data_IF_860834763684
#
_entry.id   IF_860834763684
#
_cell.length_a   1.000
_cell.length_b   1.000
_cell.length_c   1.000
_cell.angle_alpha   90.00
_cell.angle_beta   90.00
_cell.angle_gamma   90.00
#
_symmetry.space_group_name_H-M   'P 1'
#
loop_
_entity.id
_entity.type
_entity.pdbx_description
1 polymer ?
#
# COMPACT_ATOMS: atom_id res chain seq x y z
N UNK A 1 -0.75 -17.91 32.28
CA UNK A 1 -0.10 -17.20 33.59
C UNK A 1 1.76 -17.37 33.49
N UNK A 2 2.27 -16.56 32.93
CA UNK A 2 2.68 -15.02 32.46
C UNK A 2 3.38 -15.07 31.33
N UNK A 3 2.90 -14.63 30.07
CA UNK A 3 3.72 -14.10 29.07
C UNK A 3 4.70 -12.74 29.44
N UNK A 4 5.80 -13.26 29.27
CA UNK A 4 6.40 -11.49 29.23
C UNK A 4 6.73 -10.76 27.89
N UNK A 5 5.86 -10.46 27.67
CA UNK A 5 6.30 -9.48 26.79
C UNK A 5 7.10 -8.43 26.74
N UNK A 6 8.36 -8.63 25.79
CA UNK A 6 9.67 -7.61 25.75
C UNK A 6 8.73 -6.14 24.75
N UNK A 7 8.65 -5.29 25.03
CA UNK A 7 8.20 -4.29 24.91
C UNK A 7 9.62 -3.00 24.32
N UNK A 8 10.09 -2.83 23.64
CA UNK A 8 11.49 -1.65 23.66
C UNK A 8 10.83 -0.20 23.16
N UNK A 9 11.39 0.06 24.68
CA UNK A 9 10.55 1.75 24.13
C UNK A 9 11.49 2.54 23.07
N UNK A 10 11.37 3.15 22.50
CA UNK A 10 12.13 4.40 21.90
C UNK A 10 11.30 5.79 21.80
N UNK A 11 11.44 6.50 22.13
CA UNK A 11 10.51 7.39 22.40
C UNK A 11 11.02 8.70 21.01
N UNK A 12 9.82 8.88 20.06
CA UNK A 12 9.65 10.00 19.06
C UNK A 12 8.27 10.15 19.30
N UNK A 13 8.26 11.83 20.06
CA UNK A 13 6.35 12.22 19.55
C UNK A 13 6.16 12.91 18.86
N UNK A 14 5.05 11.51 17.96
CA UNK A 14 3.85 12.26 17.37
C UNK A 14 3.26 10.88 16.50
N UNK A 15 2.00 10.63 16.39
CA UNK A 15 0.80 10.39 15.82
C UNK A 15 0.62 8.59 16.26
N UNK A 16 -0.11 8.17 16.74
CA UNK A 16 -0.85 6.66 17.32
C UNK A 16 -1.56 6.33 15.51
N UNK A 17 -0.80 5.64 15.34
CA UNK A 17 -1.70 4.54 14.22
C UNK A 17 -0.50 3.22 13.46
N UNK A 18 -0.60 2.36 14.69
CA UNK A 18 0.55 1.35 14.22
C UNK A 18 -0.09 -0.63 14.78
N UNK A 19 -1.17 -0.72 14.04
CA UNK A 19 -1.78 -2.14 14.07
C UNK A 19 -1.75 -3.02 12.62
N UNK A 20 -0.68 -2.85 12.43
CA UNK A 20 -0.27 -4.38 10.90
C UNK A 20 0.85 -4.36 10.61
N UNK A 21 1.93 -4.35 11.38
CA UNK A 21 3.73 -4.63 11.22
C UNK A 21 3.91 -5.95 11.81
N UNK A 22 3.33 -6.64 12.87
CA UNK A 22 3.64 -7.80 13.16
C UNK A 22 2.99 -9.55 12.30
N UNK A 23 2.61 -9.07 11.15
CA UNK A 23 2.35 -10.20 10.29
C UNK A 23 3.63 -10.44 9.39
N UNK A 24 4.35 -9.14 8.63
CA UNK A 24 4.92 -8.99 7.76
C UNK A 24 6.50 -9.44 8.51
N UNK A 25 7.12 -9.18 9.82
CA UNK A 25 8.10 -9.96 10.00
C UNK A 25 8.11 -11.42 10.36
N UNK A 26 7.21 -11.80 10.82
CA UNK A 26 6.84 -13.33 11.14
C UNK A 26 6.83 -14.18 9.92
N UNK A 27 6.07 -13.36 8.78
CA UNK A 27 6.71 -14.28 7.08
C UNK A 27 8.15 -14.48 6.49
N UNK A 28 8.46 -12.90 6.95
CA UNK A 28 10.07 -12.71 6.40
C UNK A 28 11.53 -13.59 7.17
N UNK A 29 10.98 -13.95 8.63
CA UNK A 29 11.42 -14.97 8.38
C UNK A 29 11.17 -16.53 8.61
N UNK A 30 10.20 -17.03 7.68
CA UNK A 30 9.87 -18.12 7.17
C UNK A 30 10.25 -18.24 6.01
N UNK A 31 10.70 -16.98 4.70
CA UNK A 31 10.81 -17.27 3.90
C UNK A 31 12.41 -17.67 3.93
N UNK A 32 13.25 -16.93 5.14
CA UNK A 32 14.78 -17.16 5.44
C UNK A 32 15.26 -18.42 5.48
N UNK A 33 13.98 -19.67 5.24
CA UNK A 33 14.42 -20.93 6.27
C UNK A 33 14.36 -21.65 4.96
N UNK A 34 13.70 -21.59 4.12
CA UNK A 34 13.60 -22.23 2.72
C UNK A 34 13.86 -21.51 1.42
N UNK A 35 15.24 -21.46 0.95
CA UNK A 35 14.94 -21.02 -0.34
C UNK A 35 16.36 -22.18 -0.81
N UNK A 36 15.41 -22.96 -1.61
CA UNK A 36 16.22 -23.61 -2.79
C UNK A 36 16.64 -23.33 -4.37
N UNK A 37 18.27 -23.23 -4.51
CA UNK A 37 18.36 -22.60 -5.91
C UNK A 37 17.79 -22.89 -6.90
N UNK A 38 17.13 -22.11 -7.64
CA UNK A 38 16.98 -22.30 -8.80
C UNK A 38 16.26 -20.84 -9.32
N UNK A 39 17.61 -20.11 -10.28
CA UNK A 39 17.45 -18.71 -10.96
C UNK A 39 17.78 -18.97 -12.19
N UNK A 40 17.85 -20.02 -12.79
CA UNK A 40 17.82 -20.08 -14.21
C UNK A 40 16.78 -20.70 -15.03
N UNK A 41 15.73 -19.99 -14.50
CA UNK A 41 14.46 -21.28 -14.89
C UNK A 41 13.31 -20.01 -15.44
N UNK A 42 13.95 -18.69 -15.20
CA UNK A 42 12.51 -17.63 -15.30
C UNK A 42 13.19 -16.92 -16.47
N UNK A 43 14.00 -17.22 -17.74
CA UNK A 43 14.12 -16.70 -18.90
C UNK A 43 13.93 -18.06 -19.83
N UNK A 44 12.98 -18.34 -20.66
CA UNK A 44 12.26 -18.87 -21.76
C UNK A 44 10.98 -19.15 -21.69
N UNK A 45 9.96 -19.12 -22.80
CA UNK A 45 8.93 -19.24 -23.49
C UNK A 45 7.59 -18.99 -22.78
N UNK A 46 7.49 -17.95 -23.33
CA UNK A 46 5.56 -17.35 -23.10
C UNK A 46 5.31 -18.04 -23.99
N UNK A 47 4.92 -20.18 -24.45
CA UNK A 47 4.49 -20.30 -25.29
C UNK A 47 3.01 -20.36 -25.05
N UNK A 48 2.09 -19.88 -26.03
CA UNK A 48 0.84 -19.46 -25.86
C UNK A 48 0.13 -21.07 -25.55
N UNK A 49 -0.85 -21.44 -24.47
CA UNK A 49 -1.81 -22.61 -25.23
C UNK A 49 -3.54 -22.46 -24.22
N UNK A 50 -4.32 -22.06 -24.72
CA UNK A 50 -5.60 -21.96 -24.25
C UNK A 50 -6.35 -22.50 -23.45
N UNK A 51 -6.84 -21.88 -22.14
CA UNK A 51 -8.19 -22.16 -21.47
C UNK A 51 -9.21 -23.16 -21.60
N UNK A 52 -8.88 -24.31 -20.50
CA UNK A 52 -10.08 -25.15 -20.50
C UNK A 52 -10.91 -25.69 -19.30
N UNK A 53 -12.06 -25.29 -19.58
CA UNK A 53 -12.80 -25.21 -18.52
C UNK A 53 -12.81 -26.88 -17.82
N UNK A 54 -12.16 -26.53 -16.16
CA UNK A 54 -13.20 -27.98 -15.56
C UNK A 54 -13.57 -27.24 -14.08
N UNK A 55 -15.38 -27.34 -14.28
CA UNK A 55 -16.25 -27.26 -12.96
C UNK A 55 -16.05 -28.79 -12.37
N UNK A 56 -15.79 -28.80 -11.35
CA UNK A 56 -16.05 -29.62 -9.82
C UNK A 56 -15.91 -29.26 -8.70
N UNK A 57 -17.85 -29.35 -8.08
CA UNK A 57 -17.94 -29.36 -6.95
C UNK A 57 -16.64 -30.16 -5.76
N UNK A 58 -16.48 -29.60 -4.56
CA UNK A 58 -16.78 -30.24 -3.36
C UNK A 58 -17.45 -29.52 -1.88
N UNK A 59 -18.13 -29.66 -1.23
CA UNK A 59 -19.33 -29.29 -0.39
C UNK A 59 -17.90 -29.50 0.92
N UNK A 60 -17.57 -28.58 1.61
CA UNK A 60 -17.14 -28.83 3.07
C UNK A 60 -17.84 -28.39 4.23
N UNK A 61 -18.24 -29.01 4.81
CA UNK A 61 -19.09 -29.76 6.16
C UNK A 61 -18.11 -28.58 7.46
N UNK A 62 -18.92 -27.65 7.62
CA UNK A 62 -18.88 -26.95 9.29
C UNK A 62 -19.18 -27.79 10.06
N UNK A 63 -18.29 -28.36 11.18
CA UNK A 63 -18.85 -28.65 12.20
C UNK A 63 -18.26 -28.21 13.59
N UNK A 64 -19.84 -27.95 14.23
CA UNK A 64 -20.08 -27.13 15.53
C UNK A 64 -19.15 -27.94 16.84
N UNK A 65 -18.32 -26.38 16.85
CA UNK A 65 -17.43 -26.24 17.86
C UNK A 65 -18.42 -25.93 19.23
N UNK A 66 -18.70 -26.66 20.53
CA UNK A 66 -19.39 -26.41 21.58
C UNK A 66 -18.83 -25.06 22.24
N UNK A 67 -19.85 -24.30 22.44
CA UNK A 67 -19.38 -23.23 23.56
C UNK A 67 -19.47 -23.60 24.67
N UNK A 68 -18.74 -23.50 25.77
CA UNK A 68 -18.31 -23.28 27.23
C UNK A 68 -18.62 -22.52 27.44
N UNK A 69 -19.95 -22.43 28.64
CA UNK A 69 -21.04 -21.32 29.20
C UNK A 69 -19.44 -20.47 30.00
N UNK A 70 -19.32 -19.18 30.22
CA UNK A 70 -18.46 -19.35 31.38
C UNK A 70 -19.61 -18.36 32.36
N UNK A 71 -19.86 -18.56 33.94
CA UNK A 71 -21.32 -17.98 34.59
C UNK A 71 -20.30 -17.48 35.42
N UNK A 72 -20.67 -15.94 35.39
CA UNK A 72 -20.44 -15.13 36.29
C UNK A 72 -21.24 -15.65 37.89
N UNK A 73 -20.48 -15.44 38.59
CA UNK A 73 -21.63 -16.21 40.08
C UNK A 73 -20.55 -14.70 41.15
N UNK A 74 -21.75 -13.70 41.07
CA UNK A 74 -22.15 -12.80 41.57
C UNK A 74 -22.49 -12.84 43.49
N UNK A 75 -22.13 -12.18 44.26
CA UNK A 75 -22.42 -12.81 45.81
C UNK A 75 -22.18 -11.38 46.55
N UNK A 76 -23.26 -11.37 46.79
CA UNK A 76 -23.64 -10.28 48.28
C UNK A 76 -24.64 -11.10 49.40
N UNK A 77 -24.95 -10.45 50.33
CA UNK A 77 -24.31 -11.16 51.40
C UNK A 77 -25.25 -11.96 52.37
N UNK A 78 -25.12 -12.72 52.98
CA UNK A 78 -25.84 -13.14 54.19
C UNK A 78 -24.89 -13.18 56.01
N UNK A 79 -26.16 -12.64 56.72
CA UNK A 79 -25.67 -12.15 58.02
C UNK A 79 -25.84 -13.62 59.17
N UNK A 80 -25.96 -13.43 60.48
CA UNK A 80 -25.98 -14.69 61.37
C UNK A 80 -24.98 -15.60 61.35
N UNK A 81 -24.92 -16.34 62.55
CA UNK A 81 -25.17 -15.99 64.34
C UNK A 81 -24.21 -16.95 65.47
N UNK A 82 -23.53 -16.70 66.39
CA UNK A 82 -23.31 -17.21 67.42
C UNK A 82 -22.02 -18.69 67.46
N UNK A 83 -21.54 -18.92 68.33
CA UNK A 83 -21.14 -18.72 69.97
C UNK A 83 -20.11 -19.17 70.05
N UNK A 84 -19.04 -18.99 71.13
CA UNK A 84 -18.42 -19.40 71.28
C UNK A 84 -16.98 -18.63 72.44
N UNK A 85 -17.95 -18.96 73.97
CA UNK A 85 -17.44 -17.85 75.47
C UNK A 85 -15.78 -18.61 74.89
N UNK A 86 -15.06 -17.64 75.71
CA UNK A 86 -13.59 -17.91 75.72
C UNK A 86 -13.22 -16.48 76.69
N UNK A 87 -13.47 -16.68 78.38
CA UNK A 87 -12.90 -15.73 79.16
C UNK A 87 -11.43 -15.85 79.42
N UNK A 88 -10.89 -15.27 79.36
CA UNK A 88 -9.39 -14.84 80.16
C UNK A 88 -9.17 -13.39 80.44
N UNK A 89 -9.67 -12.82 81.73
CA UNK A 89 -8.90 -12.03 81.98
C UNK A 89 -7.74 -12.43 82.91
N UNK A 90 -6.64 -11.35 82.54
CA UNK A 90 -5.22 -11.68 83.73
C UNK A 90 -4.84 -10.21 83.39
N UNK A 91 -5.01 -9.42 84.25
CA UNK A 91 -4.65 -8.03 84.90
C UNK A 91 -3.15 -7.88 84.82
N UNK A 92 -2.39 -7.49 84.21
CA UNK A 92 -0.96 -6.76 84.63
C UNK A 92 -0.84 -5.25 84.20
N UNK A 93 -0.87 -4.44 85.49
CA UNK A 93 -0.40 -3.07 85.26
C UNK A 93 -0.35 -2.36 84.06
N UNK A 94 -1.21 -2.02 83.65
CA UNK A 94 -0.94 -0.09 82.99
C UNK A 94 -0.17 0.98 83.92
N UNK A 95 0.80 1.12 83.83
CA UNK A 95 1.34 1.65 83.81
C UNK A 95 0.88 3.28 83.65
N UNK A 96 0.19 3.93 83.43
CA UNK A 96 -0.49 5.37 83.46
C UNK A 96 0.56 6.15 83.50
N UNK A 97 1.37 5.82 81.93
CA UNK A 97 2.02 6.94 81.04
C UNK A 97 1.08 8.11 81.12
N UNK A 98 1.35 9.36 81.09
CA UNK A 98 0.64 10.17 80.41
C UNK A 98 -0.16 10.19 79.32
N UNK A 99 -1.15 11.20 79.05
CA UNK A 99 -1.28 10.40 77.53
C UNK A 99 -0.51 11.76 76.39
N UNK A 100 0.24 12.21 76.64
CA UNK A 100 1.60 12.83 75.96
C UNK A 100 3.10 12.08 75.87
N UNK A 101 3.51 11.12 76.61
CA UNK A 101 4.19 9.95 76.97
C UNK A 101 3.28 8.85 75.55
N UNK A 102 2.53 8.56 75.70
CA UNK A 102 2.25 7.36 74.84
C UNK A 102 1.73 8.09 73.56
N UNK A 103 1.41 9.30 72.87
CA UNK A 103 1.68 10.63 71.99
C UNK A 103 2.76 10.41 71.19
N UNK A 104 3.93 10.42 72.28
CA UNK A 104 5.31 10.51 71.80
C UNK A 104 6.04 9.77 71.32
N UNK A 105 5.07 7.84 72.07
CA UNK A 105 5.85 6.70 71.67
C UNK A 105 5.40 6.36 70.47
N UNK A 106 3.93 6.94 70.05
CA UNK A 106 3.60 6.78 68.94
C UNK A 106 3.83 7.43 67.80
N UNK A 107 4.13 8.23 67.93
CA UNK A 107 5.03 9.21 66.89
C UNK A 107 6.52 8.82 66.69
N UNK A 108 7.31 8.68 67.81
CA UNK A 108 8.51 7.79 67.38
C UNK A 108 8.26 6.59 66.52
N UNK A 109 7.27 6.00 66.64
CA UNK A 109 6.69 4.25 65.83
C UNK A 109 6.69 4.39 64.67
N UNK A 110 5.75 5.76 64.47
CA UNK A 110 5.47 6.15 63.20
C UNK A 110 6.51 6.79 62.49
N UNK A 111 7.48 7.74 62.90
CA UNK A 111 8.89 8.00 62.47
C UNK A 111 9.34 6.98 62.08
N UNK A 112 9.57 5.50 63.01
CA UNK A 112 10.42 5.12 62.56
C UNK A 112 10.23 3.78 61.20
N UNK A 113 8.65 3.85 61.54
CA UNK A 113 8.15 2.81 60.03
C UNK A 113 8.12 3.68 59.01
N UNK A 114 7.97 5.07 58.69
CA UNK A 114 8.23 6.05 57.98
C UNK A 114 9.39 5.65 57.58
N UNK A 115 10.69 5.89 58.35
CA UNK A 115 12.20 5.83 57.71
C UNK A 115 12.67 4.55 57.38
N UNK A 116 12.19 3.57 58.22
CA UNK A 116 12.13 2.18 57.37
C UNK A 116 11.28 1.60 56.29
N UNK A 117 10.30 2.40 55.65
CA UNK A 117 9.59 1.93 54.46
C UNK A 117 10.16 2.84 53.08
N UNK A 118 11.06 4.15 53.86
CA UNK A 118 12.16 5.00 53.00
C UNK A 118 13.38 3.98 52.63
N UNK A 119 13.98 3.89 53.81
CA UNK A 119 14.91 2.62 53.56
C UNK A 119 14.68 1.15 52.51
N UNK A 120 13.75 1.32 52.75
CA UNK A 120 13.05 -0.32 52.17
C UNK A 120 12.58 0.06 50.57
N UNK A 121 12.37 1.38 50.56
CA UNK A 121 11.88 1.65 49.03
C UNK A 121 13.66 2.25 48.46
N UNK A 122 14.80 3.11 48.76
CA UNK A 122 15.78 3.00 48.41
C UNK A 122 16.19 1.76 48.05
N UNK A 123 16.68 0.94 48.58
CA UNK A 123 16.84 -0.75 48.74
C UNK A 123 16.15 -1.37 47.64
N UNK A 124 15.31 -0.98 47.37
CA UNK A 124 14.37 -1.76 46.18
C UNK A 124 14.82 -0.83 44.66
N UNK A 125 14.37 0.43 44.93
CA UNK A 125 15.47 1.22 43.79
C UNK A 125 16.85 0.69 43.39
N UNK A 126 17.34 0.73 44.61
CA UNK A 126 19.16 0.26 44.26
C UNK A 126 19.12 -1.46 43.75
N UNK A 127 18.25 -2.34 44.08
CA UNK A 127 18.04 -3.98 43.35
C UNK A 127 18.15 -3.65 42.68
N UNK A 128 16.78 -2.66 41.76
CA UNK A 128 16.16 -2.58 40.54
C UNK A 128 17.10 -1.82 39.33
N UNK A 129 17.87 -1.35 39.66
CA UNK A 129 18.75 -0.38 39.23
C UNK A 129 19.71 -1.43 38.68
N UNK A 130 20.44 -2.29 40.06
CA UNK A 130 21.01 -3.35 39.89
C UNK A 130 21.15 -4.34 38.34
N UNK A 131 19.60 -4.94 38.76
CA UNK A 131 18.79 -5.57 38.15
C UNK A 131 18.97 -5.30 36.23
N UNK A 132 18.58 -3.99 36.46
CA UNK A 132 18.03 -3.44 35.25
C UNK A 132 20.03 -3.31 34.47
N UNK A 133 20.79 -2.63 35.27
CA UNK A 133 22.26 -2.77 34.50
C UNK A 133 22.62 -4.02 34.10
N UNK A 134 22.55 -4.94 34.60
CA UNK A 134 22.65 -6.56 34.53
C UNK A 134 21.49 -6.85 33.31
N UNK A 135 20.40 -6.76 32.89
CA UNK A 135 19.24 -7.03 32.05
C UNK A 135 19.98 -5.94 30.88
N UNK A 136 20.78 -5.17 30.83
CA UNK A 136 21.19 -4.47 29.87
C UNK A 136 22.49 -4.71 29.43
N UNK A 137 23.20 -5.08 30.64
CA UNK A 137 24.18 -6.12 29.88
C UNK A 137 23.77 -7.14 29.37
N UNK A 138 23.13 -8.33 29.87
CA UNK A 138 23.24 -9.33 29.07
C UNK A 138 22.46 -9.53 27.73
N UNK A 139 21.06 -8.43 27.74
CA UNK A 139 20.60 -8.02 26.43
C UNK A 139 21.28 -7.61 25.49
N UNK A 140 22.56 -6.55 25.59
CA UNK A 140 23.21 -6.12 24.36
C UNK A 140 24.06 -7.12 23.83
N UNK A 141 25.02 -7.97 25.11
CA UNK A 141 25.87 -9.11 24.84
C UNK A 141 24.97 -9.91 23.79
N UNK A 142 24.23 -10.79 24.11
CA UNK A 142 22.69 -11.32 23.21
C UNK A 142 22.73 -10.81 21.76
N UNK A 143 22.26 -9.19 21.95
CA UNK A 143 22.20 -8.65 20.56
C UNK A 143 23.55 -8.40 20.12
N UNK A 144 25.14 -8.36 20.74
CA UNK A 144 26.17 -7.60 20.20
C UNK A 144 26.54 -9.41 19.42
N UNK A 145 26.32 -10.67 19.84
CA UNK A 145 26.80 -12.08 19.59
C UNK A 145 25.60 -12.26 18.33
N UNK A 146 24.37 -11.76 17.97
CA UNK A 146 23.14 -11.99 17.27
C UNK A 146 23.57 -11.46 15.93
N UNK A 147 24.40 -10.05 15.95
CA UNK A 147 24.81 -9.64 15.26
C UNK A 147 26.09 -9.52 14.21
N UNK A 148 26.69 -10.10 15.35
CA UNK A 148 28.33 -11.02 15.13
C UNK A 148 27.43 -12.12 14.06
N UNK A 149 27.16 -13.02 14.28
CA UNK A 149 26.36 -14.13 13.66
C UNK A 149 25.57 -13.87 12.33
N UNK A 150 24.99 -12.58 12.06
CA UNK A 150 24.35 -12.22 11.51
C UNK A 150 25.30 -11.82 10.12
N UNK A 151 26.13 -10.98 10.29
CA UNK A 151 27.29 -10.57 9.56
C UNK A 151 28.35 -12.08 9.50
N UNK A 152 28.54 -13.28 10.24
CA UNK A 152 28.95 -13.93 9.45
C UNK A 152 28.01 -14.56 8.10
N UNK A 153 26.68 -15.10 8.86
CA UNK A 153 26.05 -15.75 7.45
C UNK A 153 26.24 -14.45 6.77
N UNK A 154 26.10 -13.46 5.89
CA UNK A 154 26.15 -12.47 5.49
C UNK A 154 27.49 -11.91 4.40
N UNK A 155 28.29 -12.38 5.20
CA UNK A 155 29.80 -12.42 4.50
C UNK A 155 30.10 -14.07 4.04
N UNK A 156 29.36 -14.61 4.05
CA UNK A 156 29.78 -16.38 3.27
C UNK A 156 29.93 -16.54 2.13
N UNK A 157 30.68 -16.49 0.91
CA UNK A 157 30.61 -17.08 -0.29
C UNK A 157 29.66 -18.09 -0.80
N UNK A 158 28.93 -17.81 -1.62
CA UNK A 158 28.12 -18.69 -2.60
C UNK A 158 28.40 -19.61 -2.77
N UNK A 159 27.94 -21.15 -2.63
CA UNK A 159 28.62 -22.04 -3.26
C UNK A 159 27.85 -22.88 -3.91
N UNK A 160 28.16 -23.54 -5.09
CA UNK A 160 27.36 -24.50 -6.13
C UNK A 160 26.51 -25.63 -5.72
N UNK A 161 25.78 -26.46 -6.66
CA UNK A 161 25.06 -27.48 -6.11
C UNK A 161 26.18 -28.29 -5.69
N UNK A 162 27.39 -28.28 -6.12
CA UNK A 162 28.44 -29.18 -6.02
C UNK A 162 29.29 -28.64 -4.22
N UNK A 163 28.48 -28.03 -3.65
CA UNK A 163 29.27 -27.23 -2.37
C UNK A 163 30.39 -26.62 -2.70
N UNK A 164 30.77 -26.26 -3.80
CA UNK A 164 32.08 -25.37 -4.65
C UNK A 164 31.87 -23.52 -4.43
N UNK A 165 32.56 -23.26 -3.96
CA UNK A 165 32.75 -21.22 -3.96
C UNK A 165 32.50 -21.09 -5.34
N UNK A 166 31.43 -20.45 -5.71
CA UNK A 166 31.19 -19.31 -7.07
C UNK A 166 32.26 -18.58 -6.94
N UNK A 167 33.14 -18.48 -7.91
CA UNK A 167 33.88 -17.51 -7.88
C UNK A 167 33.11 -16.01 -7.96
N UNK A 168 33.25 -14.98 -7.41
CA UNK A 168 33.16 -13.67 -6.76
C UNK A 168 33.99 -12.85 -7.51
N UNK A 169 33.56 -11.47 -7.32
CA UNK A 169 34.46 -10.26 -7.59
C UNK A 169 35.56 -10.36 -6.28
N UNK A 170 35.24 -10.42 -5.39
CA UNK A 170 36.60 -10.87 -3.76
C UNK A 170 36.59 -12.00 -3.39
N UNK A 171 36.78 -13.12 -4.48
CA UNK A 171 37.27 -14.07 -4.63
C UNK A 171 39.08 -13.87 -4.49
N UNK A 172 39.61 -13.07 -5.15
CA UNK A 172 41.10 -12.78 -5.53
C UNK A 172 41.56 -11.76 -3.90
N UNK A 173 40.47 -11.67 -3.64
CA UNK A 173 40.86 -10.17 -2.23
C UNK A 173 41.70 -11.49 -0.47
N UNK A 174 42.21 -10.18 0.07
CA UNK A 174 42.25 -11.49 1.45
C UNK A 174 40.94 -11.68 1.82
N UNK A 175 41.14 -12.99 2.64
CA UNK A 175 39.91 -13.49 3.00
C UNK A 175 39.05 -12.84 4.44
N UNK A 176 39.50 -11.47 5.35
CA UNK A 176 38.98 -10.56 5.73
C UNK A 176 38.74 -10.10 5.41
N UNK A 177 38.72 -8.91 4.38
CA UNK A 177 38.31 -8.34 3.61
C UNK A 177 37.36 -8.42 2.31
N UNK A 178 37.97 -9.50 1.78
CA UNK A 178 36.63 -10.03 1.13
C UNK A 178 34.75 -10.43 1.61
N UNK A 179 35.36 -11.28 3.02
CA UNK A 179 34.54 -11.80 3.54
C UNK A 179 33.21 -10.14 4.14
N UNK A 180 33.80 -8.97 4.54
CA UNK A 180 33.35 -7.40 5.13
C UNK A 180 32.96 -6.97 4.15
N UNK A 181 33.51 -7.44 2.60
CA UNK A 181 32.77 -6.50 1.45
C UNK A 181 31.72 -7.42 0.94
N UNK A 182 31.71 -8.80 1.19
CA UNK A 182 30.67 -9.22 1.25
C UNK A 182 29.55 -9.00 1.60
N UNK A 183 29.62 -8.80 2.81
CA UNK A 183 28.32 -8.88 3.87
C UNK A 183 27.91 -7.44 3.61
N UNK A 184 28.73 -6.37 3.44
CA UNK A 184 28.53 -5.06 2.98
C UNK A 184 27.68 -4.80 1.77
N UNK A 185 27.98 -5.84 0.67
CA UNK A 185 27.44 -5.92 -0.95
C UNK A 185 26.32 -6.34 -0.53
N UNK A 186 26.16 -7.33 0.39
CA UNK A 186 24.94 -7.93 0.42
C UNK A 186 23.89 -7.36 1.05
N UNK A 187 24.16 -6.47 2.17
CA UNK A 187 23.30 -5.45 3.06
C UNK A 187 22.91 -4.97 1.96
N UNK A 188 23.33 -4.00 0.42
CA UNK A 188 23.34 -3.23 -0.40
C UNK A 188 21.84 -3.55 -1.09
N UNK A 189 22.70 -4.96 -1.73
CA UNK A 189 21.34 -5.36 -2.52
C UNK A 189 20.19 -5.71 -1.44
N UNK A 190 19.99 -5.93 -0.43
CA UNK A 190 18.63 -5.87 0.06
C UNK A 190 18.35 -5.47 0.34
N UNK A 191 19.04 -4.33 0.70
CA UNK A 191 18.44 -2.39 0.85
C UNK A 191 17.54 -2.20 -0.50
N UNK A 192 18.63 -2.82 -2.41
CA UNK A 192 18.37 -2.55 -3.53
C UNK A 192 16.75 -2.98 -3.56
N UNK A 193 16.82 -4.23 -2.98
CA UNK A 193 15.38 -4.98 -3.47
C UNK A 193 14.63 -4.35 -2.95
N UNK A 194 14.35 -4.24 -1.41
CA UNK A 194 13.17 -3.33 -0.75
C UNK A 194 13.19 -1.67 -1.15
N UNK A 195 13.60 -1.41 -1.89
CA UNK A 195 13.51 0.31 -2.21
C UNK A 195 13.52 0.38 -4.13
N UNK A 196 14.17 -0.58 -4.63
CA UNK A 196 13.85 -0.30 -6.51
C UNK A 196 13.02 -1.32 -6.50
N UNK A 197 12.62 -1.15 -8.07
CA UNK A 197 11.31 -2.03 -8.38
C UNK A 197 11.85 -3.20 -8.96
N UNK A 198 11.06 -4.71 -8.95
CA UNK A 198 11.18 -5.99 -8.67
C UNK A 198 11.89 -6.07 -10.36
N UNK A 199 11.97 -5.49 -11.07
CA UNK A 199 12.21 -5.10 -12.99
C UNK A 199 12.99 -3.60 -13.46
N UNK A 200 14.10 -4.06 -14.03
CA UNK A 200 14.55 -2.98 -14.12
C UNK A 200 13.19 -2.38 -15.70
N UNK A 201 12.72 -3.32 -16.46
CA UNK A 201 12.24 -3.41 -17.57
C UNK A 201 10.81 -3.68 -16.87
N UNK A 202 9.65 -3.02 -16.96
CA UNK A 202 8.44 -3.52 -16.07
C UNK A 202 7.36 -3.97 -17.08
N UNK A 203 7.55 -3.80 -18.43
CA UNK A 203 6.92 -4.32 -19.29
C UNK A 203 7.63 -5.09 -20.19
N UNK A 204 7.02 -5.86 -21.18
CA UNK A 204 7.66 -6.63 -22.48
C UNK A 204 7.43 -5.46 -23.53
N UNK A 205 8.86 -6.06 -24.59
CA UNK A 205 8.63 -5.02 -25.71
C UNK A 205 7.70 -4.74 -26.39
N UNK A 206 7.20 -4.00 -26.91
CA UNK A 206 6.31 -3.27 -27.84
C UNK A 206 6.09 -4.75 -29.02
N UNK A 207 4.48 -5.04 -28.98
CA UNK A 207 4.91 -5.91 -30.15
C UNK A 207 5.12 -5.35 -31.62
N UNK A 208 5.94 -6.16 -32.86
CA UNK A 208 5.81 -6.16 -33.97
C UNK A 208 4.69 -6.81 -35.23
N UNK A 209 4.89 -6.23 -36.10
CA UNK A 209 3.79 -7.05 -37.01
C UNK A 209 3.84 -8.35 -37.28
N UNK A 210 2.88 -9.34 -37.06
CA UNK A 210 1.98 -8.94 -37.77
C UNK A 210 0.56 -9.00 -36.53
N UNK A 211 0.97 -8.48 -34.77
CA UNK A 211 0.30 -8.60 -33.85
C UNK A 211 -0.04 -7.03 -34.17
N UNK A 212 -1.16 -6.34 -33.70
CA UNK A 212 -1.51 -4.68 -33.48
C UNK A 212 -0.98 -4.62 -31.97
N UNK A 213 -0.40 -2.99 -31.81
CA UNK A 213 -0.14 -3.17 -30.11
C UNK A 213 -0.86 -1.42 -30.71
N UNK A 214 -1.75 -1.13 -29.38
CA UNK A 214 -2.45 0.24 -29.71
C UNK A 214 -1.10 0.94 -29.59
N UNK A 215 -1.45 2.12 -30.29
CA UNK A 215 -0.61 3.62 -30.31
C UNK A 215 -0.62 4.10 -29.07
N UNK A 216 -0.84 4.31 -27.91
CA UNK A 216 -0.48 5.13 -26.49
C UNK A 216 -0.74 4.21 -25.58
N UNK A 217 0.00 4.60 -24.54
CA UNK A 217 -0.47 3.60 -23.05
C UNK A 217 -0.98 4.22 -22.06
N UNK A 218 -1.71 4.00 -21.46
CA UNK A 218 -2.19 4.29 -20.82
C UNK A 218 -2.63 3.75 -19.35
N UNK A 219 -1.71 4.27 -18.59
CA UNK A 219 -0.77 4.08 -17.21
C UNK A 219 -2.13 4.36 -16.22
N UNK A 220 -2.96 3.42 -15.18
CA UNK A 220 -4.03 4.00 -14.39
C UNK A 220 -4.09 3.30 -12.99
N UNK A 221 -3.74 4.29 -11.59
CA UNK A 221 -3.87 3.52 -10.33
C UNK A 221 -5.63 3.17 -9.81
N UNK A 222 -5.25 2.21 -9.71
CA UNK A 222 -6.87 1.00 -9.65
C UNK A 222 -7.46 2.35 -7.78
N UNK A 223 -7.40 2.40 -6.92
CA UNK A 223 -7.39 2.66 -5.65
C UNK A 223 -7.85 4.27 -5.69
N UNK A 224 -8.89 4.42 -5.30
CA UNK A 224 -10.06 5.90 -5.12
C UNK A 224 -9.63 6.44 -6.89
N UNK A 225 -9.41 5.68 -7.94
CA UNK A 225 -9.70 5.96 -9.12
C UNK A 225 -10.36 5.52 -9.96
N UNK A 226 -10.25 4.01 -9.76
CA UNK A 226 -11.26 3.24 -10.61
C UNK A 226 -12.30 2.27 -9.31
N UNK A 227 -11.83 2.07 -8.10
CA UNK A 227 -12.29 1.69 -6.75
C UNK A 227 -11.71 2.26 -5.81
N UNK A 228 -12.99 2.13 -4.98
CA UNK A 228 -13.09 3.26 -3.36
C UNK A 228 -13.25 1.67 -2.55
N UNK A 229 -11.98 1.85 -1.33
CA UNK A 229 -12.37 0.70 -0.28
C UNK A 229 -12.89 1.26 0.83
N UNK A 230 -14.04 0.75 0.95
CA UNK A 230 -15.04 0.83 1.95
C UNK A 230 -14.54 -0.25 3.00
N UNK A 231 -15.11 0.36 4.50
CA UNK A 231 -15.46 -0.15 5.65
C UNK A 231 -16.97 0.02 6.35
N UNK A 232 -17.47 -1.18 6.27
CA UNK A 232 -18.63 -1.12 7.43
C UNK A 232 -19.12 -1.78 7.96
N UNK A 233 -19.52 -1.82 9.48
CA UNK A 233 -19.70 -2.89 10.72
C UNK A 233 -20.06 -3.97 10.37
N UNK A 234 -20.77 -4.06 9.35
CA UNK A 234 -22.49 -5.33 9.11
C UNK A 234 -21.29 -6.21 7.91
N UNK A 235 -20.35 -5.85 7.10
CA UNK A 235 -19.82 -5.66 5.99
C UNK A 235 -18.27 -5.92 5.69
N UNK A 236 -17.49 -5.54 6.29
CA UNK A 236 -16.23 -5.51 6.81
C UNK A 236 -15.71 -4.64 5.32
N UNK A 237 -14.33 -4.95 5.19
CA UNK A 237 -13.90 -4.63 4.11
C UNK A 237 -14.26 -4.84 2.49
N UNK A 238 -14.39 -4.09 1.85
CA UNK A 238 -15.06 -4.43 0.23
C UNK A 238 -14.34 -2.90 -0.85
N UNK A 239 -14.61 -3.14 -1.96
CA UNK A 239 -14.47 -2.62 -2.76
C UNK A 239 -15.47 -1.80 -3.41
N UNK A 240 -16.00 -0.71 -3.17
CA UNK A 240 -17.01 0.03 -3.92
C UNK A 240 -16.71 0.16 -5.66
N UNK A 241 -17.06 -0.04 -6.63
CA UNK A 241 -16.66 0.19 -8.01
C UNK A 241 -17.42 1.94 -8.59
N UNK A 242 -16.52 2.32 -9.01
CA UNK A 242 -16.59 3.78 -9.25
C UNK A 242 -17.81 3.66 -10.69
N UNK A 243 -18.45 4.45 -10.76
CA UNK A 243 -19.88 5.12 -11.68
C UNK A 243 -18.76 4.77 -13.00
N UNK A 244 -19.28 4.17 -13.80
CA UNK A 244 -19.09 4.62 -15.09
C UNK A 244 -17.75 3.79 -15.77
N UNK A 245 -17.02 3.24 -14.74
CA UNK A 245 -16.06 2.19 -14.91
C UNK A 245 -16.16 1.40 -16.38
N UNK A 246 -16.77 0.69 -16.46
CA UNK A 246 -17.21 -0.44 -17.52
C UNK A 246 -17.13 0.44 -18.89
N UNK A 247 -17.99 1.75 -19.12
CA UNK A 247 -17.94 2.35 -20.28
C UNK A 247 -16.48 2.92 -20.06
N UNK A 248 -16.23 3.58 -19.39
CA UNK A 248 -14.30 3.90 -19.16
C UNK A 248 -13.67 3.00 -20.31
N UNK A 249 -13.72 2.01 -19.73
CA UNK A 249 -12.54 1.01 -20.20
C UNK A 249 -12.81 0.53 -21.53
N UNK A 250 -14.51 0.31 -21.90
CA UNK A 250 -14.61 0.07 -23.08
C UNK A 250 -14.21 0.98 -24.08
N UNK A 251 -14.58 2.45 -23.78
CA UNK A 251 -14.20 3.54 -24.74
C UNK A 251 -12.80 3.64 -24.83
N UNK A 252 -11.71 3.44 -23.79
CA UNK A 252 -10.59 4.06 -23.95
C UNK A 252 -9.35 2.34 -24.24
N UNK A 253 -9.92 1.39 -24.16
CA UNK A 253 -9.57 -0.24 -24.21
C UNK A 253 -8.96 -0.13 -25.91
N UNK A 254 -8.31 -1.21 -26.46
CA UNK A 254 -8.30 -1.57 -27.65
C UNK A 254 -9.11 -1.26 -28.64
N UNK A 255 -9.02 -0.60 -29.99
CA UNK A 255 -7.50 -0.18 -30.06
C UNK A 255 -6.51 0.78 -29.55
N UNK A 256 -7.56 1.55 -29.16
CA UNK A 256 -6.87 2.68 -28.80
C UNK A 256 -5.60 3.08 -27.54
N UNK A 257 -5.80 2.59 -26.39
CA UNK A 257 -5.13 2.52 -25.56
C UNK A 257 -4.63 0.97 -24.74
N UNK A 258 -3.32 0.90 -24.43
CA UNK A 258 -2.85 -0.21 -23.87
C UNK A 258 -2.61 0.28 -22.30
N UNK A 259 -3.99 -0.82 -21.85
CA UNK A 259 -3.87 0.00 -20.59
C UNK A 259 -3.43 -1.27 -19.45
N UNK A 260 -2.77 -0.64 -18.50
CA UNK A 260 -1.92 -0.75 -17.42
C UNK A 260 -2.48 -0.43 -16.03
N UNK A 261 -2.70 -1.43 -15.35
CA UNK A 261 -2.74 -0.70 -14.13
C UNK A 261 -1.59 -0.73 -13.14
N UNK A 262 -1.18 0.75 -12.67
CA UNK A 262 0.10 0.82 -12.12
C UNK A 262 -0.82 1.35 -10.27
N UNK A 263 -0.36 0.20 -9.45
CA UNK A 263 -1.44 0.42 -8.35
C UNK A 263 -0.28 0.11 -7.02
N UNK A 264 -0.44 1.45 -6.32
CA UNK A 264 0.80 0.99 -4.94
C UNK A 264 0.20 -0.19 -4.02
N UNK A 265 -0.91 -1.02 -4.58
CA UNK A 265 -1.32 -1.89 -3.68
C UNK A 265 -0.81 -3.27 -4.00
N UNK A 266 -1.12 -4.15 -3.10
CA UNK A 266 -0.20 -5.46 -2.64
C UNK A 266 -1.05 -6.39 -3.80
N UNK A 267 -0.58 -7.38 -4.81
CA UNK A 267 -0.80 -8.11 -5.72
C UNK A 267 -1.77 -9.30 -5.11
N UNK A 268 -1.51 -9.92 -3.82
CA UNK A 268 -2.64 -10.06 -3.43
C UNK A 268 -4.37 -9.84 -3.11
N UNK A 269 -4.29 -8.91 -2.84
CA UNK A 269 -5.60 -7.93 -3.05
C UNK A 269 -5.80 -7.12 -3.79
N UNK A 270 -5.53 -6.84 -4.79
CA UNK A 270 -5.37 -5.94 -6.35
C UNK A 270 -5.77 -7.24 -7.31
N UNK A 271 -4.52 -7.86 -7.38
CA UNK A 271 -5.14 -8.76 -8.41
C UNK A 271 -6.69 -9.59 -8.75
N UNK A 272 -6.99 -10.14 -8.11
CA UNK A 272 -8.83 -10.55 -7.73
C UNK A 272 -9.74 -9.36 -8.06
N UNK A 273 -9.33 -7.97 -7.50
CA UNK A 273 -10.24 -7.58 -7.72
C UNK A 273 -10.37 -7.13 -9.31
N UNK A 274 -8.98 -6.70 -9.82
CA UNK A 274 -8.95 -6.37 -11.31
C UNK A 274 -9.60 -7.72 -12.32
N UNK A 275 -9.40 -8.64 -12.38
CA UNK A 275 -9.99 -9.70 -12.56
C UNK A 275 -11.56 -9.59 -12.22
N UNK A 276 -12.35 -9.32 -11.25
CA UNK A 276 -13.79 -8.80 -11.50
C UNK A 276 -14.56 -7.45 -11.54
N UNK A 277 -13.52 -6.48 -11.61
CA UNK A 277 -13.61 -5.33 -12.72
C UNK A 277 -13.50 -5.33 -13.82
N UNK A 278 -12.90 -6.10 -14.70
CA UNK A 278 -12.65 -6.17 -15.92
C UNK A 278 -13.08 -7.56 -16.48
N UNK A 279 -14.12 -7.87 -16.44
CA UNK A 279 -14.25 -9.24 -16.90
C UNK A 279 -14.55 -9.47 -18.64
N UNK A 280 -13.94 -8.30 -19.40
CA UNK A 280 -13.96 -8.44 -20.59
C UNK A 280 -12.54 -8.43 -21.14
N UNK A 281 -11.55 -8.27 -20.21
CA UNK A 281 -9.98 -7.83 -20.49
C UNK A 281 -9.32 -6.67 -21.35
N UNK A 282 -10.28 -5.88 -21.22
CA UNK A 282 -9.41 -4.77 -21.42
C UNK A 282 -7.82 -4.39 -20.79
N UNK A 283 -8.05 -4.70 -20.05
CA UNK A 283 -6.59 -4.33 -19.35
C UNK A 283 -5.23 -5.65 -19.45
N UNK A 284 -4.39 -4.64 -20.44
CA UNK A 284 -3.66 -5.73 -21.11
C UNK A 284 -2.17 -5.83 -19.41
N UNK A 285 -1.87 -5.05 -18.80
CA UNK A 285 -0.72 -5.41 -17.68
C UNK A 285 -0.89 -4.82 -16.41
N UNK A 286 -0.43 -5.50 -15.27
CA UNK A 286 -1.27 -5.07 -13.93
C UNK A 286 0.23 -4.90 -13.42
N UNK A 287 0.52 -3.46 -12.70
CA UNK A 287 1.62 -3.82 -12.27
C UNK A 287 1.28 -3.21 -10.57
N UNK A 288 1.69 -3.83 -9.43
CA UNK A 288 1.83 -3.70 -8.37
C UNK A 288 2.58 -3.05 -7.26
N UNK A 289 2.65 -3.17 -5.97
CA UNK A 289 3.81 -2.26 -5.04
C UNK A 289 5.12 -2.81 -5.20
N UNK A 290 5.43 -3.95 -5.42
CA UNK A 290 6.76 -4.51 -5.99
C UNK A 290 7.33 -3.94 -7.49
N UNK A 291 6.50 -3.67 -8.24
CA UNK A 291 7.16 -2.44 -9.61
C UNK A 291 7.50 -0.55 -8.80
N UNK A 292 6.97 -0.50 -7.68
CA UNK A 292 6.71 0.86 -7.01
C UNK A 292 8.65 1.00 -6.61
N UNK A 293 9.13 1.92 -6.49
CA UNK A 293 10.14 2.61 -6.01
C UNK A 293 10.14 3.54 -4.76
N UNK A 294 10.66 2.73 -3.64
CA UNK A 294 10.28 3.38 -2.29
C UNK A 294 10.96 4.44 -2.16
N UNK A 295 10.89 5.69 -2.09
CA UNK A 295 11.93 7.10 -1.75
C UNK A 295 10.83 8.14 -0.46
N UNK A 296 11.39 8.21 0.38
CA UNK A 296 10.93 9.42 0.98
C UNK A 296 9.78 8.84 2.18
N UNK A 297 9.68 7.76 2.52
CA UNK A 297 8.09 7.12 3.12
C UNK A 297 7.44 6.89 2.10
N UNK A 298 7.54 7.06 0.76
CA UNK A 298 6.36 7.03 -0.01
C UNK A 298 6.47 6.23 -1.23
N UNK A 299 6.04 5.73 -1.70
CA UNK A 299 5.59 4.82 -2.81
C UNK A 299 5.75 5.29 -3.95
N UNK A 300 6.81 5.60 -4.79
CA UNK A 300 6.82 5.80 -6.28
C UNK A 300 6.67 5.63 -7.76
N UNK A 301 5.67 5.92 -8.48
CA UNK A 301 6.16 4.80 -9.72
C UNK A 301 6.64 5.62 -10.68
N UNK A 302 7.75 4.68 -11.11
CA UNK A 302 8.91 5.52 -12.06
C UNK A 302 8.57 5.22 -13.31
N UNK A 303 7.49 6.01 -14.07
CA UNK A 303 7.55 5.55 -15.87
C UNK A 303 8.34 5.12 -16.47
N UNK A 304 9.82 5.48 -16.27
CA UNK A 304 11.19 5.28 -17.24
C UNK A 304 11.18 3.63 -17.35
N UNK A 305 11.01 2.84 -16.33
CA UNK A 305 10.99 1.92 -15.93
C UNK A 305 9.64 0.64 -16.81
N UNK A 306 8.56 1.53 -17.42
CA UNK A 306 7.66 0.60 -17.96
C UNK A 306 8.35 0.39 -19.73
N UNK A 307 9.16 0.59 -20.05
CA UNK A 307 9.67 0.51 -21.38
C UNK A 307 8.74 1.01 -22.52
N UNK A 308 8.25 2.12 -22.65
CA UNK A 308 7.33 2.83 -23.66
C UNK A 308 8.18 3.90 -23.44
N UNK A 309 7.19 5.00 -24.79
CA UNK A 309 7.94 5.80 -25.42
C UNK A 309 6.86 7.22 -24.75
N UNK A 310 7.63 7.56 -23.59
CA UNK A 310 7.10 8.65 -22.75
C UNK A 310 6.30 9.77 -23.54
N UNK A 311 6.46 10.59 -25.09
CA UNK A 311 5.16 10.66 -25.65
C UNK A 311 4.14 10.75 -25.83
N UNK A 312 3.73 9.39 -25.89
CA UNK A 312 2.30 8.49 -26.20
C UNK A 312 2.39 7.45 -24.65
N UNK A 313 2.43 8.15 -23.13
CA UNK A 313 2.42 7.57 -21.96
C UNK A 313 1.78 8.84 -21.45
N UNK A 314 0.17 7.93 -21.12
CA UNK A 314 -0.57 9.07 -20.03
C UNK A 314 -0.63 8.11 -18.82
N UNK A 315 -0.15 9.08 -17.62
CA UNK A 315 -0.54 8.39 -16.23
C UNK A 315 -1.81 9.11 -15.72
N UNK A 316 -2.69 8.06 -15.11
CA UNK A 316 -3.73 8.93 -14.61
C UNK A 316 -3.12 8.14 -12.77
N UNK A 317 -3.41 9.55 -11.98
CA UNK A 317 -3.90 8.44 -10.98
C UNK A 317 -4.16 9.97 -9.81
N UNK A 318 -5.02 9.66 -8.81
CA UNK A 318 -5.06 11.10 -7.65
C UNK A 318 -4.16 11.94 -6.81
N UNK A 319 -2.99 10.68 -6.51
CA UNK A 319 -1.88 10.95 -5.09
C UNK A 319 -1.03 11.65 -6.30
N UNK A 320 -0.87 12.99 -6.16
CA UNK A 320 0.62 13.68 -6.36
C UNK A 320 2.15 12.82 -6.10
N UNK A 321 2.09 12.40 -5.08
CA UNK A 321 3.45 12.08 -4.55
C UNK A 321 3.76 11.12 -5.79
N UNK A 322 2.66 9.98 -6.19
CA UNK A 322 3.06 8.85 -7.05
C UNK A 322 3.80 9.22 -8.26
N UNK A 323 3.59 9.98 -9.00
CA UNK A 323 3.99 10.68 -10.12
C UNK A 323 5.10 11.57 -10.24
N UNK A 324 5.80 11.84 -8.72
CA UNK A 324 6.69 12.59 -8.69
C UNK A 324 7.61 12.88 -9.26
N UNK A 325 8.18 11.44 -10.59
CA UNK A 325 9.26 11.75 -10.94
C UNK A 325 9.23 11.75 -12.59
N UNK A 326 7.78 11.64 -13.01
CA UNK A 326 7.24 12.26 -14.12
C UNK A 326 6.01 13.03 -14.42
N UNK A 327 6.15 14.38 -13.74
CA UNK A 327 4.44 14.85 -13.20
C UNK A 327 3.90 15.19 -14.84
N UNK A 328 5.23 15.57 -16.06
CA UNK A 328 4.30 16.19 -16.73
C UNK A 328 3.65 15.02 -18.10
N UNK A 329 3.44 13.61 -17.51
CA UNK A 329 2.89 12.63 -18.27
C UNK A 329 1.61 12.13 -17.28
N UNK A 330 1.88 12.90 -16.31
CA UNK A 330 0.62 12.80 -15.27
C UNK A 330 -0.41 13.62 -15.69
N UNK A 331 -1.47 12.76 -15.07
CA UNK A 331 -2.88 13.63 -14.93
C UNK A 331 -3.65 13.56 -14.20
N UNK A 332 -3.40 14.53 -12.95
CA UNK A 332 -4.05 14.15 -11.34
C UNK A 332 -5.43 14.24 -11.66
N UNK A 333 -6.30 13.28 -10.58
CA UNK A 333 -7.51 13.68 -10.36
C UNK A 333 -7.95 13.44 -9.53
N UNK A 334 -9.29 14.23 -8.82
CA UNK A 334 -9.60 14.29 -7.63
C UNK A 334 -9.76 13.29 -7.31
N UNK A 335 -9.20 12.78 -5.55
CA UNK A 335 -9.52 11.62 -4.88
C UNK A 335 -10.88 11.05 -5.29
N UNK A 336 -11.29 9.78 -5.07
CA UNK A 336 -12.79 9.58 -4.99
C UNK A 336 -13.13 9.06 -3.99
N UNK A 337 -14.02 9.46 -3.56
CA UNK A 337 -14.64 9.00 -1.70
C UNK A 337 -15.42 8.03 -1.88
N UNK A 338 -16.39 7.21 -3.16
CA UNK A 338 -17.40 6.46 -3.21
C UNK A 338 -18.60 6.97 -3.46
N UNK A 339 -18.91 8.18 -3.75
CA UNK A 339 -19.81 8.93 -4.20
C UNK A 339 -20.41 8.33 -5.77
N UNK A 340 -22.14 8.39 -5.33
CA UNK A 340 -22.82 7.65 -6.85
C UNK A 340 -22.94 8.43 -7.69
N UNK A 341 -22.83 9.52 -7.76
CA UNK A 341 -23.03 10.74 -8.59
C UNK A 341 -21.83 11.11 -9.21
N UNK A 342 -20.46 10.48 -9.05
CA UNK A 342 -19.82 11.39 -10.12
C UNK A 342 -19.84 10.43 -11.79
N UNK A 343 -19.08 11.70 -12.22
CA UNK A 343 -19.44 11.51 -13.79
C UNK A 343 -17.67 11.55 -14.28
N UNK A 344 -16.85 11.67 -13.58
CA UNK A 344 -15.31 12.28 -13.95
C UNK A 344 -15.08 11.18 -14.73
N UNK A 345 -15.11 9.69 -14.42
CA UNK A 345 -14.54 8.44 -15.79
C UNK A 345 -15.13 8.71 -16.93
N UNK A 346 -16.47 9.18 -16.74
CA UNK A 346 -17.22 9.36 -18.39
C UNK A 346 -16.32 10.39 -19.27
N UNK A 347 -15.96 11.94 -18.19
CA UNK A 347 -15.32 12.93 -18.72
C UNK A 347 -14.20 12.73 -19.04
N UNK A 348 -13.17 11.75 -18.43
CA UNK A 348 -12.00 11.09 -18.57
C UNK A 348 -12.03 10.47 -20.20
N UNK A 349 -12.89 9.54 -20.38
CA UNK A 349 -13.06 8.61 -21.48
C UNK A 349 -12.90 9.57 -22.59
N UNK A 350 -13.79 10.74 -22.94
CA UNK A 350 -14.09 11.55 -23.71
C UNK A 350 -13.09 12.34 -24.07
N UNK A 351 -11.83 12.67 -22.87
CA UNK A 351 -10.91 13.41 -22.91
C UNK A 351 -9.55 12.73 -23.69
N UNK A 352 -9.54 11.70 -23.28
CA UNK A 352 -8.55 10.46 -23.56
C UNK A 352 -8.74 10.21 -25.41
N UNK A 353 -10.14 10.15 -25.03
CA UNK A 353 -10.30 9.52 -27.14
C UNK A 353 -10.37 10.44 -27.83
N UNK A 354 -10.38 11.83 -27.26
CA UNK A 354 -10.55 12.91 -28.11
C UNK A 354 -8.56 12.97 -28.44
N UNK A 355 -7.42 13.35 -27.68
CA UNK A 355 -6.22 13.11 -27.85
C UNK A 355 -6.12 12.02 -28.82
N UNK A 356 -6.46 10.38 -28.81
CA UNK A 356 -6.31 9.36 -29.58
C UNK A 356 -6.95 9.60 -30.64
N UNK A 357 -8.10 10.10 -30.41
CA UNK A 357 -8.28 10.12 -32.15
C UNK A 357 -8.18 11.29 -33.00
N UNK A 358 -7.20 12.85 -32.32
CA UNK A 358 -6.39 13.74 -32.66
C UNK A 358 -5.31 13.26 -33.53
N UNK A 359 -5.10 11.98 -33.15
CA UNK A 359 -3.33 11.65 -33.57
C UNK A 359 -1.88 12.50 -33.19
N UNK A 360 -2.42 12.70 -31.45
CA UNK A 360 -1.20 13.67 -30.73
C UNK A 360 0.03 13.40 -31.17
N UNK A 361 1.22 13.86 -31.86
CA UNK A 361 2.56 13.08 -31.53
C UNK A 361 2.82 13.04 -29.95
N UNK A 362 3.12 13.98 -29.54
CA UNK A 362 3.47 14.06 -27.63
C UNK A 362 1.89 14.74 -27.42
N UNK A 363 1.75 13.94 -25.98
CA UNK A 363 0.71 14.47 -24.77
C UNK A 363 1.25 15.23 -24.16
N UNK A 364 2.35 15.50 -23.71
CA UNK A 364 2.81 16.39 -22.46
C UNK A 364 2.31 17.58 -22.40
N UNK A 365 2.61 18.09 -23.77
CA UNK A 365 1.82 19.82 -24.05
C UNK A 365 0.19 19.71 -23.82
N UNK A 366 -0.51 18.85 -24.27
CA UNK A 366 -1.86 19.11 -24.67
C UNK A 366 -2.23 18.89 -22.82
N UNK A 367 -1.40 17.78 -21.72
CA UNK A 367 -1.56 17.52 -20.72
C UNK A 367 -1.52 18.97 -19.83
N UNK A 368 -0.35 19.26 -19.93
CA UNK A 368 0.30 20.69 -19.51
C UNK A 368 -0.98 21.92 -19.47
N UNK A 369 -0.96 21.98 -20.99
CA UNK A 369 -2.03 23.00 -21.37
C UNK A 369 -3.40 23.13 -19.81
N UNK A 370 -4.07 21.54 -19.86
CA UNK A 370 -5.39 21.63 -19.23
C UNK A 370 -4.57 21.19 -17.46
N UNK A 371 -3.87 21.02 -17.40
CA UNK A 371 -3.47 21.31 -15.87
C UNK A 371 -3.21 22.87 -15.14
N UNK A 372 -3.30 23.75 -15.91
CA UNK A 372 -3.08 25.15 -15.47
C UNK A 372 -4.79 25.39 -15.26
N UNK A 373 -5.68 24.96 -15.38
CA UNK A 373 -7.02 24.94 -14.32
C UNK A 373 -7.38 24.40 -13.86
N UNK A 374 -8.24 24.62 -12.48
CA UNK A 374 -8.41 24.35 -11.79
C UNK A 374 -9.49 23.24 -11.93
N UNK A 375 -10.12 22.88 -12.58
CA UNK A 375 -11.06 21.65 -13.43
C UNK A 375 -10.60 21.66 -14.48
N UNK A 376 -10.03 20.38 -15.20
CA UNK A 376 -8.93 20.21 -16.16
C UNK A 376 -10.56 19.73 -17.51
N UNK A 377 -11.47 18.86 -16.58
CA UNK A 377 -12.03 18.27 -17.34
C UNK A 377 -13.27 18.60 -17.74
N UNK A 378 -14.00 19.90 -17.11
CA UNK A 378 -14.78 21.41 -16.83
C UNK A 378 -14.42 21.79 -18.10
N UNK A 379 -13.19 22.73 -18.31
CA UNK A 379 -12.22 23.61 -19.17
C UNK A 379 -12.87 22.05 -20.84
N UNK A 380 -12.11 21.30 -20.72
CA UNK A 380 -11.97 20.25 -21.80
C UNK A 380 -13.40 20.06 -22.23
N UNK A 381 -14.16 19.66 -21.77
CA UNK A 381 -15.91 19.91 -22.07
C UNK A 381 -16.25 21.19 -23.02
N UNK A 382 -16.08 22.09 -21.99
CA UNK A 382 -16.64 24.08 -22.54
C UNK A 382 -15.81 23.99 -24.15
N UNK A 383 -14.28 24.03 -24.04
CA UNK A 383 -13.71 23.56 -25.05
C UNK A 383 -14.58 22.98 -26.13
N UNK A 384 -14.54 21.46 -26.17
CA UNK A 384 -15.42 20.74 -27.29
C UNK A 384 -16.51 21.03 -27.55
N UNK A 385 -17.74 22.25 -26.57
CA UNK A 385 -18.76 21.99 -26.69
C UNK A 385 -18.87 23.84 -27.84
N UNK A 386 -17.85 24.37 -27.04
CA UNK A 386 -17.14 25.72 -28.39
C UNK A 386 -17.34 25.21 -29.72
N UNK A 387 -16.05 24.37 -29.71
CA UNK A 387 -15.50 24.10 -31.28
C UNK A 387 -16.94 23.58 -31.84
N UNK A 388 -17.79 22.52 -31.33
CA UNK A 388 -18.78 21.90 -32.29
C UNK A 388 -19.67 23.17 -32.29
N UNK A 389 -19.83 23.95 -31.51
CA UNK A 389 -20.85 24.97 -32.21
C UNK A 389 -20.28 26.06 -33.20
N UNK A 390 -19.12 26.18 -33.20
CA UNK A 390 -18.61 27.06 -34.35
C UNK A 390 -18.29 26.07 -35.70
N UNK A 391 -18.27 24.73 -35.48
CA UNK A 391 -18.38 23.76 -36.65
C UNK A 391 -19.85 24.13 -37.30
N UNK A 392 -20.95 23.91 -36.16
CA UNK A 392 -22.24 23.68 -36.85
C UNK A 392 -22.44 25.05 -37.78
N UNK A 393 -22.23 26.21 -36.93
CA UNK A 393 -22.17 27.52 -37.51
C UNK A 393 -21.54 27.72 -38.91
N UNK A 394 -20.78 27.22 -38.97
CA UNK A 394 -19.52 27.18 -40.56
C UNK A 394 -20.35 26.29 -41.12
N UNK A 395 -20.95 24.85 -40.80
CA UNK A 395 -21.75 24.42 -41.87
C UNK A 395 -23.20 24.91 -42.39
N UNK A 396 -23.49 26.04 -41.48
CA UNK A 396 -24.80 26.66 -41.27
C UNK A 396 -24.99 27.14 -43.02
N UNK A 397 -23.50 28.64 -42.94
CA UNK A 397 -23.24 29.35 -43.29
C UNK A 397 -22.80 29.07 -45.10
N UNK A 398 -22.31 27.87 -44.52
CA UNK A 398 -21.94 26.83 -45.79
C UNK A 398 -23.08 26.11 -46.71
N UNK A 399 -23.97 25.88 -46.26
CA UNK A 399 -25.13 25.30 -46.69
C UNK A 399 -25.85 26.92 -47.25
N UNK A 400 -26.48 27.66 -46.11
CA UNK A 400 -26.69 29.17 -47.07
C UNK A 400 -26.66 29.70 -47.96
N UNK A 401 -25.07 29.61 -48.25
CA UNK A 401 -24.05 30.55 -49.14
C UNK A 401 -24.08 29.52 -50.22
N UNK A 402 -24.30 28.20 -50.04
CA UNK A 402 -24.62 27.02 -51.33
C UNK A 402 -26.04 27.41 -51.88
N UNK A 403 -26.98 27.79 -51.08
CA UNK A 403 -28.39 27.85 -51.38
C UNK A 403 -28.77 28.97 -51.85
N UNK A 404 -28.36 30.23 -51.56
CA UNK A 404 -28.34 31.66 -52.53
C UNK A 404 -28.04 31.43 -53.51
N UNK A 405 -26.42 30.85 -53.85
CA UNK A 405 -25.80 30.54 -54.86
C UNK A 405 -26.46 29.94 -56.03
N UNK A 406 -27.67 29.08 -55.55
CA UNK A 406 -28.47 28.02 -56.09
C UNK A 406 -29.53 28.79 -56.95
N UNK A 407 -30.69 29.70 -55.77
CA UNK A 407 -31.07 30.23 -56.51
C UNK A 407 -31.18 31.53 -57.04
N UNK A 408 -29.59 31.89 -57.50
CA UNK A 408 -29.29 33.04 -58.06
C UNK A 408 -28.87 32.38 -59.63
N UNK A 409 -28.57 31.26 -59.41
CA UNK A 409 -28.83 30.31 -60.95
C UNK A 409 -29.69 30.10 -61.19
N UNK A 410 -30.98 29.52 -60.84
CA UNK A 410 -32.49 29.22 -60.95
C UNK A 410 -32.76 30.20 -61.58
N UNK A 411 -33.00 31.55 -60.71
CA UNK A 411 -33.38 32.77 -61.35
C UNK A 411 -32.53 33.58 -62.68
N UNK A 412 -31.55 33.65 -63.19
CA UNK A 412 -31.13 33.63 -64.04
C UNK A 412 -31.08 32.74 -65.39
N UNK A 413 -31.47 31.30 -65.07
CA UNK A 413 -31.86 30.53 -66.39
C UNK A 413 -33.13 30.89 -66.43
N UNK A 414 -34.12 31.27 -65.84
CA UNK A 414 -35.46 31.19 -66.01
C UNK A 414 -35.95 32.41 -66.65
N UNK A 415 -34.72 33.66 -66.41
CA UNK A 415 -35.08 34.94 -67.05
C UNK A 415 -34.22 34.96 -68.44
N UNK A 416 -33.46 33.78 -69.17
CA UNK A 416 -32.72 33.75 -70.21
C UNK A 416 -34.03 32.74 -71.33
N UNK A 417 -34.66 31.89 -70.60
CA UNK A 417 -35.57 31.41 -71.17
C UNK A 417 -36.96 32.04 -71.47
N UNK A 418 -37.38 32.77 -71.17
CA UNK A 418 -38.25 33.61 -71.32
C UNK A 418 -38.28 34.82 -72.53
N UNK A 419 -37.54 35.00 -73.61
CA UNK A 419 -37.43 35.64 -74.06
C UNK A 419 -37.48 35.59 -75.91
#
# INVERSE_FOLDING_TARGET
FLRWNFTLFILDDSNMAALSHTCALRNALRILVSKSPNRDLLNNKWTTTPQRNILHHRKCQVSRLSTCHVSLAEQKPTSNSASGVGSDATSSSASTLPLSVLLKQAEEKVKEKQEDDEQRKKERKEKFARYQKWAMGITGAMLGGAALLTFYELGQPKLDEHGKQIPDEFSDQFILTAYVQRAYKEVKEYRTMIVEPSAEKLLPDPLTEPYYQPPYTLVLEMTNVLVHPEWTYSNGWRFKKRPGVDYFLQQVGPPLFEIVIYTSEQGFTGYPLIDNLDPNGYIMYRLFRDATKYMNGHHVKDLSCLNRDMSKVIFVDWNTKSFSLQPQNAFGLKKWEGSDDDRVLVDLADFLRTIAVSGVEDVRPVLDHYKQFDDPLGTFKTNQARLQAEQERAVQQATEGSAKAGSLAGSWTQRLRGR
#
